data_IF_419122122413
#
_entry.id   IF_419122122413
#
_cell.length_a   1.000
_cell.length_b   1.000
_cell.length_c   1.000
_cell.angle_alpha   90.00
_cell.angle_beta   90.00
_cell.angle_gamma   90.00
#
_symmetry.space_group_name_H-M   'P 1'
#
loop_
_entity.id
_entity.type
_entity.pdbx_description
1 polymer ?
#
# COMPACT_ATOMS: atom_id res chain seq x y z
N UNK A 1 -22.12 -0.18 2.46
CA UNK A 1 -20.65 0.24 2.97
C UNK A 1 -19.93 -1.47 3.69
N UNK A 2 -20.90 -2.32 4.49
CA UNK A 2 -20.55 -3.17 4.91
C UNK A 2 -19.84 -4.47 3.42
N UNK A 3 -20.85 -4.81 2.71
CA UNK A 3 -20.50 -5.24 1.67
C UNK A 3 -19.82 -4.37 0.80
N UNK A 4 -19.04 -3.23 0.49
CA UNK A 4 -17.78 -2.82 -0.32
C UNK A 4 -17.07 -3.23 0.94
N UNK A 5 -16.45 -3.31 1.93
CA UNK A 5 -15.76 -3.82 3.42
C UNK A 5 -15.45 -5.62 2.65
N UNK A 6 -16.55 -6.02 2.98
CA UNK A 6 -16.00 -7.58 2.10
C UNK A 6 -15.46 -7.69 0.89
N UNK A 7 -16.12 -6.99 0.15
CA UNK A 7 -15.28 -6.82 -1.31
C UNK A 7 -13.71 -6.28 -1.56
N UNK A 8 -13.43 -5.44 -0.70
CA UNK A 8 -12.48 -5.06 -0.47
C UNK A 8 -11.05 -5.83 -0.11
N UNK A 9 -11.96 -6.67 1.24
CA UNK A 9 -10.94 -8.04 1.86
C UNK A 9 -11.08 -9.41 0.86
N UNK A 10 -12.03 -9.07 -0.27
CA UNK A 10 -12.27 -10.36 -1.08
C UNK A 10 -11.15 -10.32 -2.18
N UNK A 11 -11.37 -9.11 -2.66
CA UNK A 11 -10.16 -8.39 -3.93
C UNK A 11 -8.96 -8.42 -3.60
N UNK A 12 -8.46 -8.45 -2.58
CA UNK A 12 -7.11 -8.44 -1.84
C UNK A 12 -6.68 -9.92 -1.79
N UNK A 13 -7.84 -11.01 -1.94
CA UNK A 13 -7.28 -12.27 -2.37
C UNK A 13 -6.66 -13.13 -3.32
N UNK A 14 -7.33 -12.07 -4.62
CA UNK A 14 -6.46 -12.48 -5.92
C UNK A 14 -4.78 -12.70 -5.98
N UNK A 15 -4.30 -11.70 -5.49
CA UNK A 15 -2.86 -11.05 -5.25
C UNK A 15 -1.75 -11.68 -4.70
N UNK A 16 -1.73 -12.25 -3.92
CA UNK A 16 -0.62 -12.97 -2.97
C UNK A 16 -0.66 -14.55 -3.16
N UNK A 17 0.73 -15.04 -2.94
CA UNK A 17 1.07 -16.68 -3.09
C UNK A 17 0.61 -16.95 -1.33
N UNK A 18 0.81 -18.54 -1.93
CA UNK A 18 -0.11 -19.72 -0.68
C UNK A 18 0.11 -19.13 0.89
N UNK A 19 1.42 -18.99 0.95
CA UNK A 19 1.89 -18.03 2.69
C UNK A 19 2.32 -16.98 2.90
N UNK A 20 2.22 -16.07 1.91
CA UNK A 20 2.37 -14.31 1.84
C UNK A 20 1.15 -14.07 2.09
N UNK A 21 0.30 -15.06 1.44
CA UNK A 21 -1.33 -14.22 1.42
C UNK A 21 -1.68 -14.99 2.65
N UNK A 22 -1.43 -16.01 3.53
CA UNK A 22 -2.36 -16.18 4.58
C UNK A 22 -2.32 -15.10 5.67
N UNK A 23 -1.01 -14.53 6.17
CA UNK A 23 -0.73 -13.84 6.88
C UNK A 23 -1.26 -12.17 6.83
N UNK A 24 -1.17 -11.93 5.18
CA UNK A 24 -1.97 -10.84 4.68
C UNK A 24 -3.20 -10.66 5.10
N UNK A 25 -4.05 -11.73 4.64
CA UNK A 25 -5.52 -12.02 4.71
C UNK A 25 -6.38 -11.61 5.89
N UNK A 26 -4.98 -12.44 7.36
CA UNK A 26 -5.41 -12.49 8.44
C UNK A 26 -5.41 -10.95 9.39
N UNK A 27 -4.29 -10.07 8.87
CA UNK A 27 -4.04 -8.75 9.15
C UNK A 27 -4.99 -8.07 8.52
N UNK A 28 -5.90 -7.96 7.46
CA UNK A 28 -6.86 -7.37 6.77
C UNK A 28 -8.09 -7.61 7.36
N UNK A 29 -8.35 -9.00 7.75
CA UNK A 29 -9.40 -9.17 8.20
C UNK A 29 -9.67 -8.79 9.86
N UNK A 30 -8.52 -8.88 10.54
CA UNK A 30 -8.74 -8.22 11.92
C UNK A 30 -8.84 -7.23 12.00
N UNK A 31 -8.38 -6.13 11.16
CA UNK A 31 -8.14 -4.41 10.60
C UNK A 31 -9.94 -4.08 10.48
N UNK A 32 -10.48 -4.90 9.60
CA UNK A 32 -11.93 -4.78 8.91
C UNK A 32 -12.92 -5.17 10.52
N UNK A 33 -12.47 -6.35 11.06
CA UNK A 33 -13.04 -6.59 12.12
C UNK A 33 -13.11 -5.79 13.21
N UNK A 34 -12.03 -4.91 13.36
CA UNK A 34 -11.48 -3.97 14.55
C UNK A 34 -12.89 -2.73 14.01
N UNK A 35 -12.63 -2.01 12.62
CA UNK A 35 -13.64 -0.99 12.25
C UNK A 35 -15.22 -1.29 12.31
N UNK A 36 -15.37 -2.55 11.69
CA UNK A 36 -17.00 -2.93 11.36
C UNK A 36 -17.20 -3.32 13.07
N UNK A 37 -17.12 -2.75 14.28
CA UNK A 37 -17.46 -2.97 15.13
C UNK A 37 -17.90 -1.69 16.06
N UNK A 38 -17.52 -0.83 14.72
CA UNK A 38 -18.33 0.48 15.05
C UNK A 38 -19.19 1.02 14.31
N UNK A 39 -19.76 -0.06 12.77
CA UNK A 39 -20.89 0.18 12.25
C UNK A 39 -22.31 0.32 13.18
N UNK A 40 -23.40 1.07 12.45
CA UNK A 40 -22.89 1.70 10.98
C UNK A 40 -22.42 3.16 11.08
N UNK A 41 -21.63 3.24 9.53
CA UNK A 41 -21.25 4.79 9.75
C UNK A 41 -22.17 5.75 8.97
N UNK A 42 -22.13 6.70 9.37
CA UNK A 42 -23.23 7.95 8.62
C UNK A 42 -22.17 8.39 7.35
N UNK A 43 -21.07 8.43 6.70
CA UNK A 43 -20.93 8.46 5.65
C UNK A 43 -19.59 7.92 5.34
N UNK A 44 -19.10 7.87 3.72
CA UNK A 44 -17.95 7.39 3.93
C UNK A 44 -16.78 8.06 3.77
N UNK A 45 -16.64 9.13 4.05
CA UNK A 45 -15.67 10.13 5.05
C UNK A 45 -15.10 9.63 6.51
N UNK A 46 -16.95 9.29 7.40
CA UNK A 46 -16.74 8.68 8.85
C UNK A 46 -16.14 7.13 9.08
N UNK A 47 -15.89 6.65 7.76
CA UNK A 47 -15.72 4.92 7.75
C UNK A 47 -14.13 5.14 7.26
N UNK A 48 -13.95 6.34 6.39
CA UNK A 48 -12.34 6.23 6.37
C UNK A 48 -11.62 6.97 7.37
N UNK A 49 -12.28 7.79 8.35
CA UNK A 49 -11.90 8.25 9.33
C UNK A 49 -11.32 7.56 10.56
N UNK A 50 -12.57 6.62 10.66
CA UNK A 50 -12.20 5.72 11.77
C UNK A 50 -11.42 4.39 11.25
N UNK A 51 -11.15 4.11 9.78
CA UNK A 51 -9.52 2.97 9.38
C UNK A 51 -8.25 3.37 9.81
N UNK A 52 -8.41 4.77 8.84
CA UNK A 52 -7.24 5.86 9.07
C UNK A 52 -7.08 5.77 11.24
N UNK A 53 -7.86 5.98 11.84
CA UNK A 53 -7.68 5.95 13.56
C UNK A 53 -7.56 4.63 14.17
N UNK A 54 -8.11 4.02 13.24
CA UNK A 54 -7.59 2.71 13.82
C UNK A 54 -5.81 2.36 13.12
N UNK A 55 -5.52 2.49 12.46
CA UNK A 55 -4.06 2.30 11.57
C UNK A 55 -3.27 3.07 12.38
N UNK A 56 -3.76 4.09 12.45
CA UNK A 56 -2.50 5.62 13.56
C UNK A 56 -2.45 4.85 14.66
N UNK A 57 -3.58 4.00 15.34
CA UNK A 57 -3.43 3.80 16.71
C UNK A 57 -2.63 1.92 17.07
N UNK A 58 -2.10 1.60 16.14
CA UNK A 58 -1.49 0.44 15.93
C UNK A 58 -0.15 0.60 16.40
N UNK A 59 0.43 -0.02 16.70
CA UNK A 59 1.72 -0.33 17.58
C UNK A 59 2.92 -0.63 16.21
N UNK A 60 4.55 0.22 16.33
CA UNK A 60 5.16 0.38 15.06
C UNK A 60 5.82 -1.21 14.18
N UNK A 61 5.49 -2.28 15.22
CA UNK A 61 5.93 -3.44 14.74
C UNK A 61 4.46 -3.68 13.86
N UNK A 62 3.40 -3.45 14.66
CA UNK A 62 2.31 -3.69 13.53
C UNK A 62 1.92 -3.33 11.84
N UNK A 63 2.31 -1.36 12.19
CA UNK A 63 2.41 -1.05 11.05
C UNK A 63 3.30 -1.34 10.02
N UNK A 64 4.62 -1.90 10.32
CA UNK A 64 5.64 -2.73 9.91
C UNK A 64 5.02 -3.81 9.22
N UNK A 65 4.59 -4.30 9.78
CA UNK A 65 3.56 -5.78 9.23
C UNK A 65 2.54 -5.21 8.21
N UNK A 66 2.21 -4.24 8.59
CA UNK A 66 1.21 -3.08 7.28
C UNK A 66 1.75 -3.45 5.66
N UNK A 67 3.26 -2.73 6.26
CA UNK A 67 4.03 -2.20 4.75
C UNK A 67 4.88 -3.85 4.32
N UNK A 68 5.13 -4.83 4.87
CA UNK A 68 5.40 -5.98 4.56
C UNK A 68 4.31 -6.43 3.35
N UNK A 69 2.79 -6.33 3.99
CA UNK A 69 1.95 -6.66 2.85
C UNK A 69 2.21 -6.41 1.53
N UNK A 70 2.37 -5.23 1.33
CA UNK A 70 2.79 -4.81 0.25
C UNK A 70 4.02 -5.17 -0.38
N UNK A 71 3.60 -5.42 -1.98
CA UNK A 71 4.77 -6.11 -2.59
C UNK A 71 5.45 -4.64 -3.09
N UNK A 72 6.95 -5.26 -3.48
CA UNK A 72 7.90 -4.19 -3.52
C UNK A 72 7.39 -3.80 -5.13
N UNK A 73 7.58 -2.45 -5.49
CA UNK A 73 7.31 -1.91 -7.07
C UNK A 73 7.46 -2.33 -7.86
N UNK A 74 8.48 -3.52 -7.98
CA UNK A 74 9.00 -4.23 -9.08
C UNK A 74 9.40 -5.65 -8.91
N UNK A 75 9.06 -6.17 -7.82
CA UNK A 75 9.80 -7.85 -7.62
C UNK A 75 8.94 -8.35 -8.41
N UNK A 76 7.77 -8.41 -8.74
CA UNK A 76 6.66 -8.98 -9.78
C UNK A 76 6.06 -8.55 -10.31
N UNK A 77 6.72 -7.97 -11.37
CA UNK A 77 5.48 -7.57 -13.12
C UNK A 77 4.24 -8.43 -13.07
N UNK A 78 5.09 -9.41 -13.32
CA UNK A 78 3.95 -10.85 -13.78
C UNK A 78 2.89 -11.33 -12.68
N UNK A 79 3.10 -10.56 -11.32
CA UNK A 79 2.10 -10.85 -10.02
C UNK A 79 1.67 -9.85 -9.42
N UNK A 80 1.45 -8.83 -9.86
CA UNK A 80 0.70 -7.83 -9.19
C UNK A 80 -0.66 -8.16 -9.61
N UNK A 81 -1.29 -7.50 -8.29
CA UNK A 81 -2.96 -7.40 -8.25
C UNK A 81 -3.34 -6.67 -9.59
N UNK A 82 -4.89 -6.87 -10.11
CA UNK A 82 -5.29 -6.10 -10.84
C UNK A 82 -5.02 -4.65 -10.48
N UNK A 83 -5.51 -4.38 -9.44
CA UNK A 83 -5.67 -3.18 -8.98
C UNK A 83 -4.18 -2.68 -9.11
N UNK A 84 -3.11 -3.22 -8.26
CA UNK A 84 -1.44 -2.64 -8.48
C UNK A 84 -1.47 -2.50 -9.96
N UNK A 85 -1.48 -2.94 -10.98
CA UNK A 85 -1.20 -3.13 -12.54
C UNK A 85 -2.04 -1.93 -12.99
N UNK A 86 -3.20 -1.42 -12.80
CA UNK A 86 -3.91 -0.49 -13.01
C UNK A 86 -2.85 0.77 -12.71
N UNK A 87 -3.11 1.05 -11.28
CA UNK A 87 -2.60 2.37 -10.62
C UNK A 87 -0.82 2.39 -11.15
N UNK A 88 -0.41 1.37 -11.11
CA UNK A 88 1.43 1.31 -11.75
C UNK A 88 1.05 1.94 -13.69
N UNK A 89 0.23 1.44 -14.27
CA UNK A 89 -0.28 1.98 -15.65
C UNK A 89 -1.01 3.31 -16.14
N UNK A 90 -1.53 3.96 -14.88
CA UNK A 90 -2.09 5.27 -14.99
C UNK A 90 -0.90 6.50 -14.34
N UNK A 91 -0.08 6.07 -13.76
CA UNK A 91 0.94 6.55 -13.09
C UNK A 91 2.00 6.71 -14.27
N UNK A 92 1.87 5.65 -15.57
CA UNK A 92 3.41 5.88 -16.15
C UNK A 92 4.01 4.92 -16.03
N UNK A 93 4.26 4.08 -14.92
CA UNK A 93 5.15 3.14 -14.84
C UNK A 93 5.68 2.27 -15.50
N UNK A 94 4.45 1.99 -16.45
CA UNK A 94 4.56 1.07 -17.43
C UNK A 94 5.49 1.43 -18.53
N UNK A 95 5.71 2.83 -18.61
CA UNK A 95 6.11 3.41 -20.04
C UNK A 95 7.91 3.91 -19.70
N UNK A 96 8.33 3.25 -18.72
CA UNK A 96 10.24 3.33 -18.28
C UNK A 96 10.48 2.78 -19.59
N UNK A 97 11.76 3.82 -19.32
CA UNK A 97 12.99 2.88 -20.33
C UNK A 97 13.84 2.58 -20.01
N UNK A 98 14.39 1.40 -20.29
CA UNK A 98 15.23 0.20 -19.52
C UNK A 98 16.41 0.92 -18.19
N UNK A 99 16.61 2.17 -18.98
CA UNK A 99 17.90 2.28 -17.48
C UNK A 99 17.16 3.49 -16.78
N UNK A 100 15.27 3.55 -16.88
CA UNK A 100 14.95 4.42 -15.50
C UNK A 100 14.67 3.06 -14.61
N UNK A 101 14.44 1.82 -15.59
CA UNK A 101 13.66 0.48 -14.81
C UNK A 101 15.13 0.01 -13.76
N UNK A 102 16.23 0.42 -14.39
CA UNK A 102 17.37 -0.02 -13.68
C UNK A 102 17.42 0.12 -12.45
N UNK A 103 17.72 1.99 -12.50
CA UNK A 103 17.49 3.21 -11.28
C UNK A 103 16.53 3.01 -10.12
N UNK A 104 15.75 2.61 -10.95
CA UNK A 104 14.30 2.42 -9.70
C UNK A 104 14.34 1.19 -9.13
N UNK A 105 14.97 0.11 -9.66
CA UNK A 105 15.43 -1.17 -8.66
C UNK A 105 16.59 -1.29 -8.28
N UNK A 106 17.54 -0.32 -8.37
CA UNK A 106 18.69 0.14 -7.67
C UNK A 106 17.96 0.44 -6.33
N UNK A 107 17.37 1.30 -6.37
CA UNK A 107 16.39 2.43 -5.25
C UNK A 107 15.92 1.75 -4.39
N UNK A 108 14.70 1.09 -5.12
CA UNK A 108 14.28 -0.07 -4.07
C UNK A 108 14.52 -1.16 -3.38
N UNK A 109 15.78 -1.76 -3.94
CA UNK A 109 16.69 -2.69 -3.34
C UNK A 109 17.40 -1.94 -2.10
N UNK A 110 18.15 -0.29 -2.61
CA UNK A 110 18.71 0.24 -1.15
C UNK A 110 17.76 0.77 -0.10
N UNK A 111 16.30 1.21 -0.27
CA UNK A 111 15.26 1.32 0.22
C UNK A 111 14.95 0.27 1.49
N UNK A 112 14.95 -0.81 0.88
CA UNK A 112 14.69 -2.53 1.23
C UNK A 112 15.90 -2.64 2.35
N UNK A 113 16.76 -3.04 2.29
CA UNK A 113 18.27 -2.67 2.73
C UNK A 113 18.30 -1.58 3.75
N UNK A 114 18.07 -0.62 3.57
CA UNK A 114 18.18 0.50 4.43
C UNK A 114 16.92 0.70 5.67
N UNK A 115 15.55 0.55 5.33
CA UNK A 115 14.35 0.25 5.95
C UNK A 115 13.75 -0.98 6.51
N UNK A 116 14.58 -1.94 5.92
CA UNK A 116 13.86 -3.45 6.05
C UNK A 116 12.37 -3.79 6.00
N UNK A 117 11.68 -2.71 5.12
CA UNK A 117 10.58 -2.81 4.84
C UNK A 117 10.29 -2.81 3.22
N UNK A 118 9.42 -3.28 2.24
CA UNK A 118 9.29 -2.62 1.04
C UNK A 118 8.72 -1.07 0.79
N UNK A 119 9.54 -0.33 -0.03
CA UNK A 119 8.70 0.29 -0.56
C UNK A 119 7.04 0.65 -0.72
N UNK A 120 6.18 1.27 -0.21
CA UNK A 120 5.23 2.03 -0.59
C UNK A 120 5.21 3.44 -1.07
N UNK A 121 4.18 3.44 -1.95
CA UNK A 121 3.99 4.64 -3.05
C UNK A 121 3.09 4.48 -3.36
N UNK A 122 1.66 5.91 -3.66
CA UNK A 122 0.56 5.25 -3.94
C UNK A 122 0.67 6.04 -5.48
N UNK A 123 0.88 5.28 -6.18
CA UNK A 123 1.60 5.59 -7.57
C UNK A 123 0.22 6.65 -8.36
N UNK A 124 -0.90 6.36 -7.72
CA UNK A 124 -1.90 7.31 -8.85
C UNK A 124 -2.02 8.56 -7.98
N UNK A 125 -1.30 9.21 -7.07
CA UNK A 125 -0.87 10.26 -7.02
C UNK A 125 0.16 11.19 -7.23
N UNK A 126 1.06 10.45 -8.33
CA UNK A 126 2.35 10.70 -9.15
C UNK A 126 2.80 10.54 -10.25
N UNK A 127 3.35 10.69 -10.85
CA UNK A 127 3.94 10.87 -11.83
C UNK A 127 5.10 9.99 -12.12
N UNK A 128 5.93 8.80 -13.17
CA UNK A 128 6.98 8.55 -13.41
C UNK A 128 8.01 9.43 -12.57
N UNK A 129 8.15 10.21 -13.37
CA UNK A 129 9.21 11.81 -12.71
C UNK A 129 9.40 11.77 -11.70
N UNK A 130 8.26 12.20 -10.49
CA UNK A 130 7.30 12.62 -9.51
C UNK A 130 8.12 11.22 -7.99
N UNK A 131 7.70 9.79 -9.30
CA UNK A 131 8.21 8.44 -7.95
C UNK A 131 9.70 8.52 -8.11
N UNK A 132 10.60 8.78 -8.90
CA UNK A 132 11.75 8.68 -9.37
C UNK A 132 12.91 9.60 -8.12
N UNK A 133 11.79 10.77 -8.11
CA UNK A 133 12.44 11.63 -7.12
C UNK A 133 12.20 11.52 -5.75
N UNK A 134 11.10 10.74 -5.51
CA UNK A 134 10.44 11.37 -4.14
C UNK A 134 11.31 9.75 -3.27
N UNK A 135 11.46 8.52 -4.05
CA UNK A 135 12.14 7.77 -3.66
C UNK A 135 13.55 7.47 -3.61
N UNK A 136 14.81 8.46 -4.43
CA UNK A 136 14.98 9.58 -3.51
C UNK A 136 15.50 10.06 -2.10
N UNK A 137 14.64 11.39 -2.38
CA UNK A 137 14.22 11.77 -1.37
C UNK A 137 14.03 11.06 0.46
N UNK A 138 13.39 9.77 -0.51
CA UNK A 138 12.83 9.15 1.13
C UNK A 138 13.94 7.85 1.27
N UNK A 139 14.89 8.21 0.33
CA UNK A 139 16.36 7.25 1.20
C UNK A 139 17.17 8.13 1.95
N UNK A 140 16.80 9.26 2.05
CA UNK A 140 17.77 10.17 2.98
C UNK A 140 17.28 10.24 4.42
N UNK A 141 15.50 9.85 4.72
CA UNK A 141 14.80 10.15 6.19
C UNK A 141 15.34 9.00 6.58
N UNK A 142 14.81 9.29 8.13
CA UNK A 142 15.31 8.16 9.47
C UNK A 142 14.19 6.67 9.36
N UNK A 143 14.36 5.90 9.99
CA UNK A 143 13.54 5.17 9.75
C UNK A 143 12.15 4.93 10.50
N UNK A 144 11.92 6.23 11.57
CA UNK A 144 10.73 6.68 11.95
C UNK A 144 10.07 7.23 10.94
N UNK A 145 10.85 8.11 10.44
CA UNK A 145 9.81 9.56 9.65
C UNK A 145 9.76 8.40 8.27
N UNK A 146 9.88 7.15 7.73
CA UNK A 146 10.09 6.55 6.85
C UNK A 146 8.71 6.06 6.61
N UNK A 147 8.59 4.81 8.19
CA UNK A 147 7.53 4.58 8.51
C UNK A 147 6.18 5.17 8.78
N UNK A 148 6.29 6.34 9.31
CA UNK A 148 5.05 6.90 8.88
C UNK A 148 4.65 7.81 7.88
N UNK A 149 5.45 7.90 6.89
CA UNK A 149 5.68 8.15 5.63
C UNK A 149 4.73 6.66 4.41
N UNK A 150 5.46 5.85 5.22
CA UNK A 150 4.56 4.71 4.05
C UNK A 150 3.23 4.21 4.70
N UNK A 151 3.12 4.64 5.90
CA UNK A 151 1.87 4.59 6.39
C UNK A 151 0.67 5.40 5.71
N UNK A 152 1.07 6.61 5.90
CA UNK A 152 0.36 7.53 4.87
C UNK A 152 0.17 7.40 3.54
N UNK A 153 1.00 6.64 2.63
CA UNK A 153 1.46 6.12 1.27
C UNK A 153 -0.10 4.91 1.55
N UNK A 154 0.05 4.22 2.58
CA UNK A 154 -1.12 2.80 3.08
C UNK A 154 -2.11 3.57 2.66
N UNK A 155 -2.53 4.37 3.76
CA UNK A 155 -3.70 5.11 3.41
C UNK A 155 -4.26 5.84 2.35
N UNK A 156 -3.26 6.64 1.97
CA UNK A 156 -4.12 7.39 0.20
C UNK A 156 -4.35 6.31 -0.37
N UNK A 157 -3.80 5.19 -0.53
CA UNK A 157 -3.95 4.03 -1.51
C UNK A 157 -5.37 3.04 -1.40
N UNK A 158 -5.33 2.90 0.17
CA UNK A 158 -6.62 2.36 0.82
C UNK A 158 -7.95 3.26 0.19
N UNK A 159 -7.46 4.40 0.91
CA UNK A 159 -9.05 5.38 0.33
C UNK A 159 -9.31 5.60 -1.26
N UNK A 160 -8.09 5.56 -1.89
CA UNK A 160 -8.43 5.33 -3.18
C UNK A 160 -9.30 4.19 -3.81
N UNK A 161 -8.89 2.72 -3.42
CA UNK A 161 -9.49 1.58 -3.80
C UNK A 161 -10.88 1.44 -3.28
N UNK A 162 -10.88 2.00 -1.95
CA UNK A 162 -12.45 1.67 -1.44
C UNK A 162 -13.49 2.84 -2.28
N UNK A 163 -12.72 3.70 -2.33
CA UNK A 163 -13.86 4.88 -3.15
C UNK A 163 -14.47 4.44 -4.85
N UNK A 164 -13.18 3.95 -5.39
CA UNK A 164 -13.84 2.93 -6.71
C UNK A 164 -14.58 1.87 -6.50
N UNK A 165 -14.84 1.13 -5.10
CA UNK A 165 -16.11 0.53 -4.87
C UNK A 165 -17.07 1.17 -4.95
N UNK A 166 -17.17 2.15 -4.26
CA UNK A 166 -18.58 2.79 -4.33
C UNK A 166 -19.47 3.67 -5.35
#
# INVERSE_FOLDING_TARGET
>A
MERTLLRYLQVSRAAYGPEAEYSSRERARLCAAAVCTKAPFSSFESFVTEICRFIDSLPDNAKVGILHSYQDLFDRWESLSSDSEREQTEAGIISLGAEEIKLLKSYTRLYKEKFGFPLVICALLHNKVTILERIRERLNNDSYQELNIGIKEVKDIMVLRVKDLT
#
